data_IF_145856755188
#
_entry.id   IF_145856755188
#
_cell.length_a   1.000
_cell.length_b   1.000
_cell.length_c   1.000
_cell.angle_alpha   90.00
_cell.angle_beta   90.00
_cell.angle_gamma   90.00
#
_symmetry.space_group_name_H-M   'P 1'
#
loop_
_entity.id
_entity.type
_entity.pdbx_description
1 polymer ?
#
# COMPACT_ATOMS: atom_id res chain seq x y z
N UNK A 1 15.58 8.06 5.11
CA UNK A 1 14.81 8.36 3.79
C UNK A 1 13.40 8.04 3.96
N UNK A 2 12.35 8.46 3.91
CA UNK A 2 10.63 7.46 4.07
C UNK A 2 10.58 7.41 3.14
N UNK A 3 10.11 5.87 2.94
CA UNK A 3 9.55 5.20 1.79
C UNK A 3 8.46 6.22 1.47
N UNK A 4 7.52 6.57 1.97
CA UNK A 4 6.24 7.44 1.38
C UNK A 4 6.25 8.80 0.70
N UNK A 5 7.66 9.14 1.34
CA UNK A 5 8.31 10.40 0.89
C UNK A 5 9.18 10.25 -0.36
N UNK A 6 9.66 9.32 -0.76
CA UNK A 6 10.44 8.62 -1.89
C UNK A 6 8.80 8.65 -2.82
N UNK A 7 7.69 8.14 -2.59
CA UNK A 7 7.00 7.80 -3.62
C UNK A 7 5.69 9.00 -3.53
N UNK A 8 5.79 9.58 -3.14
CA UNK A 8 5.36 10.95 -3.51
C UNK A 8 5.64 12.11 -4.41
N UNK A 9 6.73 12.01 -3.91
CA UNK A 9 7.82 13.03 -4.65
C UNK A 9 7.65 12.18 -6.35
N UNK A 10 8.12 11.16 -6.45
CA UNK A 10 7.94 9.78 -7.92
C UNK A 10 6.60 10.14 -8.58
N UNK A 11 5.56 10.43 -7.81
CA UNK A 11 4.27 10.31 -8.22
C UNK A 11 3.89 12.00 -8.63
N UNK A 12 4.92 12.95 -8.34
CA UNK A 12 5.04 14.51 -8.24
C UNK A 12 5.42 14.78 -9.66
N UNK A 13 6.50 14.12 -9.27
CA UNK A 13 7.25 14.17 -10.67
C UNK A 13 6.85 13.30 -12.11
N UNK A 14 6.18 12.36 -12.11
CA UNK A 14 5.69 11.80 -13.10
C UNK A 14 4.40 12.32 -13.43
N UNK A 15 3.55 13.20 -12.61
CA UNK A 15 2.69 14.16 -12.68
C UNK A 15 3.14 15.07 -13.70
N UNK A 16 4.13 15.72 -12.84
CA UNK A 16 4.80 17.29 -13.68
C UNK A 16 4.91 16.59 -15.22
N UNK A 17 5.51 15.63 -15.11
CA UNK A 17 6.23 14.75 -16.37
C UNK A 17 4.92 14.50 -17.58
N UNK A 18 3.66 14.24 -17.48
CA UNK A 18 2.66 13.81 -17.89
C UNK A 18 1.80 15.23 -18.96
N UNK A 19 2.16 15.94 -17.45
CA UNK A 19 1.37 17.54 -18.09
C UNK A 19 2.45 18.09 -19.40
N UNK A 20 3.72 17.79 -18.86
CA UNK A 20 4.81 18.74 -19.95
C UNK A 20 4.40 18.08 -21.55
N UNK A 21 4.57 16.58 -21.11
CA UNK A 21 4.41 15.96 -22.30
C UNK A 21 3.03 16.60 -23.47
N UNK A 22 1.82 15.99 -22.57
CA UNK A 22 0.62 16.59 -22.78
C UNK A 22 0.44 18.03 -23.81
N UNK A 23 1.34 19.23 -23.02
CA UNK A 23 1.85 20.68 -23.33
C UNK A 23 2.32 20.28 -24.84
N UNK A 24 3.15 19.59 -24.54
CA UNK A 24 4.31 19.36 -26.01
C UNK A 24 3.57 18.66 -27.21
N UNK A 25 2.49 18.08 -27.10
CA UNK A 25 1.75 17.35 -28.22
C UNK A 25 0.93 18.55 -28.47
N UNK A 26 -0.01 19.49 -27.82
CA UNK A 26 -0.56 20.30 -28.06
C UNK A 26 -0.22 21.50 -28.93
N UNK A 27 0.87 21.98 -28.68
CA UNK A 27 1.85 22.91 -28.98
C UNK A 27 1.97 22.69 -30.62
N UNK A 28 2.64 21.21 -30.83
CA UNK A 28 2.97 21.07 -31.73
C UNK A 28 1.99 21.07 -33.22
N UNK A 29 2.90 22.01 -34.57
CA UNK A 29 1.70 22.29 -34.80
C UNK A 29 1.77 21.16 -36.40
N UNK A 30 2.71 20.61 -36.25
CA UNK A 30 2.89 19.32 -37.28
C UNK A 30 1.86 18.17 -37.37
N UNK A 31 0.98 18.12 -36.17
CA UNK A 31 0.13 17.20 -35.79
C UNK A 31 -1.29 17.61 -36.07
N UNK A 32 -2.17 16.56 -36.94
CA UNK A 32 -3.70 16.39 -36.60
C UNK A 32 -4.10 16.23 -35.39
N UNK A 33 -5.21 16.93 -35.66
CA UNK A 33 -6.13 17.23 -34.28
C UNK A 33 -6.45 15.71 -33.61
N UNK A 34 -6.63 14.87 -34.42
CA UNK A 34 -7.00 13.46 -34.17
C UNK A 34 -5.86 13.20 -33.68
N UNK A 35 -4.63 13.11 -34.16
CA UNK A 35 -3.20 12.49 -33.86
C UNK A 35 -2.47 12.90 -32.71
N UNK A 36 -2.63 14.66 -32.10
CA UNK A 36 -3.10 14.79 -30.62
C UNK A 36 -4.10 14.41 -29.76
N UNK A 37 -4.94 14.13 -30.25
CA UNK A 37 -6.26 13.60 -28.97
C UNK A 37 -5.31 11.83 -29.11
N UNK A 38 -5.12 11.12 -29.84
CA UNK A 38 -4.74 10.03 -29.36
C UNK A 38 -3.31 9.93 -28.73
N UNK A 39 -2.06 10.77 -29.19
CA UNK A 39 -1.11 10.73 -28.56
C UNK A 39 -1.25 11.26 -26.95
N UNK A 40 -2.53 12.04 -26.94
CA UNK A 40 -2.16 12.60 -25.21
C UNK A 40 -3.10 11.33 -24.75
N UNK A 41 -4.19 10.85 -25.09
CA UNK A 41 -4.33 9.07 -24.63
C UNK A 41 -3.57 8.01 -24.28
N UNK A 42 -2.51 7.87 -25.14
CA UNK A 42 -1.59 6.79 -25.20
C UNK A 42 -0.12 7.40 -24.10
N UNK A 43 -0.34 8.79 -23.81
CA UNK A 43 0.39 8.94 -22.65
C UNK A 43 0.14 8.93 -21.53
N UNK A 44 -1.08 9.31 -21.16
CA UNK A 44 -2.08 9.35 -20.03
C UNK A 44 -2.28 7.42 -20.18
N UNK A 45 -2.44 6.59 -21.00
CA UNK A 45 -2.68 4.80 -20.74
C UNK A 45 -1.42 4.21 -20.06
N UNK A 46 0.14 4.81 -20.19
CA UNK A 46 1.14 4.12 -19.24
C UNK A 46 0.85 4.01 -17.83
N UNK A 47 0.60 5.60 -17.28
CA UNK A 47 0.66 4.99 -15.86
C UNK A 47 -0.32 4.83 -15.71
N UNK A 48 -1.50 4.58 -15.95
CA UNK A 48 -2.71 3.67 -15.75
C UNK A 48 -2.07 2.34 -15.79
N UNK A 49 -1.58 1.95 -16.93
CA UNK A 49 -1.40 0.36 -17.10
C UNK A 49 -0.26 -0.08 -16.24
N UNK A 50 0.94 0.71 -15.40
CA UNK A 50 1.86 0.77 -14.59
C UNK A 50 1.13 0.80 -13.32
N UNK A 51 0.43 1.27 -13.13
CA UNK A 51 -0.51 1.05 -11.54
C UNK A 51 -1.07 -0.24 -11.68
N UNK A 52 -1.92 -0.48 -12.57
CA UNK A 52 -2.60 -1.62 -12.77
C UNK A 52 -1.62 -2.85 -12.48
N UNK A 53 -0.34 -3.15 -13.72
CA UNK A 53 0.32 -3.72 -13.16
C UNK A 53 0.91 -3.93 -11.54
N UNK A 54 1.32 -2.70 -10.95
CA UNK A 54 1.90 -2.98 -9.47
C UNK A 54 0.95 -3.35 -8.87
N UNK A 55 -0.41 -2.63 -9.10
CA UNK A 55 -1.58 -3.10 -8.22
C UNK A 55 -2.02 -4.75 -8.00
N UNK A 56 -1.86 -5.67 -9.33
CA UNK A 56 -1.62 -6.61 -9.56
C UNK A 56 -0.72 -7.63 -8.67
N UNK A 57 0.14 -6.77 -9.18
CA UNK A 57 1.53 -7.89 -8.66
C UNK A 57 1.58 -7.61 -7.22
N UNK A 58 1.33 -6.57 -6.75
CA UNK A 58 0.72 -6.52 -5.17
C UNK A 58 0.19 -7.62 -4.54
N UNK A 59 -1.12 -7.20 -5.71
CA UNK A 59 -2.33 -8.63 -5.16
C UNK A 59 -2.16 -9.94 -4.90
N UNK A 60 -1.21 -10.48 -6.21
CA UNK A 60 -0.65 -11.93 -6.43
C UNK A 60 0.17 -11.97 -5.03
N UNK A 61 1.10 -10.88 -4.83
CA UNK A 61 1.87 -10.94 -3.90
C UNK A 61 1.16 -11.37 -2.55
N UNK A 62 0.33 -10.79 -1.85
CA UNK A 62 -0.43 -10.68 -1.02
C UNK A 62 -1.35 -12.41 -0.67
N UNK A 63 -1.83 -12.45 -1.51
CA UNK A 63 -2.55 -14.13 -2.13
C UNK A 63 -1.19 -14.90 -1.57
N UNK A 64 0.27 -15.29 -1.71
CA UNK A 64 1.09 -16.28 -1.44
C UNK A 64 1.66 -15.67 -0.23
N UNK A 65 1.31 -15.14 0.56
CA UNK A 65 1.57 -14.88 2.25
C UNK A 65 0.79 -16.08 2.73
N UNK A 66 2.08 -17.08 2.94
CA UNK A 66 1.45 -18.43 4.05
C UNK A 66 1.20 -17.39 5.02
N UNK A 67 0.23 -17.52 5.63
CA UNK A 67 -0.34 -17.34 7.17
C UNK A 67 1.15 -17.99 7.96
N UNK A 68 2.23 -16.75 8.39
CA UNK A 68 3.15 -17.30 9.34
C UNK A 68 1.93 -17.27 10.97
N UNK A 69 1.71 -18.10 10.85
CA UNK A 69 0.78 -18.23 12.62
C UNK A 69 2.00 -19.41 12.41
N UNK A 70 2.11 -19.39 13.96
CA UNK A 70 2.81 -20.81 14.58
C UNK A 70 1.60 -21.87 14.49
N UNK A 71 1.99 -22.73 14.11
CA UNK A 71 0.82 -24.43 13.68
C UNK A 71 0.82 -24.81 15.69
N UNK A 72 0.81 -23.61 16.68
CA UNK A 72 1.33 -24.34 17.83
C UNK A 72 0.88 -22.94 18.62
N UNK A 73 -0.45 -22.28 18.14
CA UNK A 73 -1.10 -21.80 19.02
C UNK A 73 -2.49 -22.21 19.77
N UNK A 74 -2.06 -22.59 21.07
CA UNK A 74 -3.00 -23.13 21.97
C UNK A 74 -4.06 -22.39 21.81
N UNK A 75 -5.31 -22.58 21.23
CA UNK A 75 -6.82 -21.92 21.75
C UNK A 75 -6.75 -21.85 22.92
N UNK A 76 -6.37 -19.90 23.40
CA UNK A 76 -6.25 -19.76 25.03
C UNK A 76 -7.71 -18.84 24.88
N UNK A 77 -8.56 -19.83 25.78
CA UNK A 77 -9.80 -19.11 25.71
C UNK A 77 -9.87 -17.79 27.09
N UNK A 78 -10.64 -17.13 27.28
CA UNK A 78 -10.60 -15.40 27.22
C UNK A 78 -10.58 -15.59 28.86
N UNK A 79 -10.68 -16.97 29.19
CA UNK A 79 -10.06 -17.01 30.84
C UNK A 79 -8.90 -16.84 30.98
N UNK A 80 -8.07 -17.20 30.53
CA UNK A 80 -6.56 -17.35 30.56
C UNK A 80 -6.36 -16.16 30.92
N UNK A 81 -6.49 -15.01 30.26
CA UNK A 81 -5.80 -13.26 30.15
C UNK A 81 -6.27 -12.79 31.52
N UNK A 82 -7.11 -13.16 32.16
CA UNK A 82 -7.82 -12.53 33.77
C UNK A 82 -7.04 -12.93 34.54
N UNK A 83 -5.89 -14.31 34.33
CA UNK A 83 -5.41 -14.84 35.97
C UNK A 83 -3.99 -13.99 35.63
N UNK A 84 -3.45 -13.61 34.82
CA UNK A 84 -2.42 -12.62 34.97
C UNK A 84 -1.77 -11.10 35.63
N UNK A 85 -2.97 -10.60 35.94
CA UNK A 85 -2.99 -9.45 36.61
C UNK A 85 -3.37 -9.27 37.74
N UNK A 86 -3.62 -10.01 38.87
CA UNK A 86 -4.15 -10.32 40.10
C UNK A 86 -2.48 -10.02 41.14
N UNK A 87 -2.04 -8.98 41.68
CA UNK A 87 -1.02 -9.15 42.68
C UNK A 87 -1.50 -10.11 43.53
N UNK A 88 -0.88 -11.49 44.54
CA UNK A 88 -1.09 -12.12 45.53
C UNK A 88 -1.98 -11.49 46.91
N UNK A 89 -3.12 -11.54 46.95
CA UNK A 89 -3.47 -11.39 48.40
C UNK A 89 -2.64 -11.34 49.35
N UNK A 90 -2.24 -10.55 50.51
CA UNK A 90 -1.72 -10.68 51.91
C UNK A 90 -2.14 -12.36 52.41
N UNK A 91 -1.31 -13.41 53.12
CA UNK A 91 -2.17 -13.92 53.71
C UNK A 91 -2.79 -13.44 55.10
N UNK A 92 -4.12 -14.15 55.03
CA UNK A 92 -4.51 -13.91 55.83
C UNK A 92 -4.28 -14.94 57.23
N UNK A 93 -3.46 -13.94 58.27
CA UNK A 93 -3.26 -14.46 59.39
C UNK A 93 -4.34 -15.21 60.10
N UNK A 94 -3.91 -16.33 59.63
CA UNK A 94 -4.58 -17.47 60.96
C UNK A 94 -3.70 -17.32 62.81
N UNK A 95 -4.48 -16.79 63.11
CA UNK A 95 -4.25 -16.40 64.92
C UNK A 95 -4.71 -16.56 65.88
N UNK A 96 -5.50 -17.53 66.78
CA UNK A 96 -5.74 -17.91 68.16
C UNK A 96 -7.04 -17.29 68.31
#
# INVERSE_FOLDING_TARGET
MNWHDVLKEALFVLGALNVAVTLAIVINQGLSIRQKIGQALLVWLVPVLGGLLIGMFMWTQRGFVSPTGYPDEPRRDPADVYLGSHPPSPPANGGN
#
